data_IF_140080249253
#
_entry.id   IF_140080249253
#
_cell.length_a   1.000
_cell.length_b   1.000
_cell.length_c   1.000
_cell.angle_alpha   90.00
_cell.angle_beta   90.00
_cell.angle_gamma   90.00
#
_symmetry.space_group_name_H-M   'P 1'
#
loop_
_entity.id
_entity.type
_entity.pdbx_description
1 polymer ?
#
# COMPACT_ATOMS: atom_id res chain seq x y z
N UNK A 1 15.18 10.34 1.09
CA UNK A 1 15.88 8.74 -0.05
C UNK A 1 15.84 7.91 0.43
N UNK A 2 14.52 7.05 0.80
CA UNK A 2 14.51 5.61 1.18
C UNK A 2 15.97 4.40 1.23
N UNK A 3 16.26 3.36 2.15
CA UNK A 3 17.15 2.65 1.78
C UNK A 3 16.82 1.84 0.57
N UNK A 4 15.73 1.74 0.31
CA UNK A 4 15.51 0.44 -1.00
C UNK A 4 15.83 1.60 -2.05
N UNK A 5 16.28 2.88 -2.26
CA UNK A 5 16.62 3.26 -3.38
C UNK A 5 17.82 3.61 -3.50
N UNK A 6 18.81 3.13 -2.22
CA UNK A 6 20.40 2.99 -2.21
C UNK A 6 20.52 1.63 -3.04
N UNK A 7 19.66 0.45 -2.63
CA UNK A 7 20.52 -0.70 -2.88
C UNK A 7 20.14 -0.99 -4.30
N UNK A 8 21.26 -2.31 -4.43
CA UNK A 8 21.05 -2.32 -6.06
C UNK A 8 19.59 -3.59 -6.23
N UNK A 9 18.94 -4.02 -5.64
CA UNK A 9 17.98 -4.52 -5.55
C UNK A 9 16.69 -3.49 -5.51
N UNK A 10 16.69 -2.67 -4.92
CA UNK A 10 15.72 -1.92 -5.29
C UNK A 10 15.66 -1.04 -6.13
N UNK A 11 17.10 -0.69 -7.09
CA UNK A 11 16.88 0.14 -8.47
C UNK A 11 17.01 -0.95 -9.19
N UNK A 12 17.01 -2.23 -9.25
CA UNK A 12 16.25 -3.00 -9.91
C UNK A 12 15.56 -3.23 -10.50
N UNK A 13 14.65 -3.60 -9.26
CA UNK A 13 13.09 -3.28 -9.00
C UNK A 13 12.69 -2.17 -9.64
N UNK A 14 13.15 -0.99 -9.55
CA UNK A 14 12.67 0.30 -9.89
C UNK A 14 12.31 -0.05 -11.94
N UNK A 15 13.61 -0.16 -12.01
CA UNK A 15 14.31 -0.05 -13.52
C UNK A 15 13.26 -0.96 -14.59
N UNK A 16 12.95 -2.27 -13.41
CA UNK A 16 12.22 -3.03 -14.28
C UNK A 16 10.32 -2.54 -14.08
N UNK A 17 10.13 -2.36 -12.76
CA UNK A 17 9.05 -1.50 -13.14
C UNK A 17 8.10 -0.48 -14.19
N UNK A 18 9.35 0.47 -14.24
CA UNK A 18 9.10 1.30 -15.03
C UNK A 18 9.42 1.01 -16.78
N UNK A 19 10.59 0.20 -17.27
CA UNK A 19 10.38 -0.36 -18.46
C UNK A 19 10.54 -1.81 -18.68
N UNK A 20 9.99 -2.84 -18.45
CA UNK A 20 10.26 -4.33 -18.68
C UNK A 20 11.16 -4.68 -19.87
N UNK A 21 10.67 -4.17 -20.57
CA UNK A 21 11.75 -4.27 -22.02
C UNK A 21 12.86 -3.73 -22.04
N UNK A 22 13.12 -2.33 -21.75
CA UNK A 22 14.64 -1.99 -21.73
C UNK A 22 15.47 -2.46 -20.76
N UNK A 23 15.01 -3.39 -19.64
CA UNK A 23 15.49 -3.62 -18.64
C UNK A 23 16.32 -5.49 -18.81
N UNK A 24 15.50 -5.75 -19.79
CA UNK A 24 15.69 -7.21 -20.81
C UNK A 24 17.31 -7.23 -21.39
N UNK A 25 17.24 -5.35 -22.35
CA UNK A 25 18.50 -5.15 -23.28
C UNK A 25 19.19 -4.85 -22.37
N UNK A 26 18.96 -4.31 -20.96
CA UNK A 26 20.47 -3.99 -20.17
C UNK A 26 21.17 -5.77 -19.49
N UNK A 27 20.55 -6.76 -20.02
CA UNK A 27 20.96 -8.04 -19.12
C UNK A 27 20.34 -8.37 -17.88
N UNK A 28 19.35 -7.68 -17.55
CA UNK A 28 18.17 -7.51 -15.94
C UNK A 28 17.51 -8.59 -15.91
N UNK A 29 18.03 -9.90 -15.42
CA UNK A 29 16.90 -10.98 -15.12
C UNK A 29 15.26 -10.41 -14.94
N UNK A 30 14.85 -9.90 -15.28
CA UNK A 30 13.38 -9.85 -14.74
C UNK A 30 12.39 -10.35 -13.74
N UNK A 31 12.73 -11.67 -14.87
CA UNK A 31 12.05 -12.81 -13.88
C UNK A 31 12.42 -12.85 -12.17
N UNK A 32 13.82 -12.71 -12.16
CA UNK A 32 14.21 -13.00 -11.31
C UNK A 32 14.22 -12.19 -9.94
N UNK A 33 14.19 -10.63 -10.66
CA UNK A 33 13.96 -9.22 -10.16
C UNK A 33 12.53 -9.57 -9.20
N UNK A 34 11.68 -10.29 -10.49
CA UNK A 34 9.95 -10.07 -9.58
C UNK A 34 9.81 -11.36 -8.65
N UNK A 35 10.38 -12.54 -8.68
CA UNK A 35 10.46 -13.24 -7.37
C UNK A 35 10.89 -13.15 -6.39
N UNK A 36 12.18 -12.11 -6.35
CA UNK A 36 12.54 -11.47 -5.28
C UNK A 36 11.76 -10.25 -4.34
N UNK A 37 11.50 -9.65 -5.51
CA UNK A 37 10.49 -8.25 -4.88
C UNK A 37 8.99 -9.50 -4.19
N UNK A 38 8.56 -10.18 -5.02
CA UNK A 38 7.27 -11.59 -4.25
C UNK A 38 7.97 -11.72 -3.27
N UNK A 39 9.11 -12.20 -3.13
CA UNK A 39 9.59 -12.56 -1.79
C UNK A 39 9.42 -11.60 -0.42
N UNK A 40 10.36 -10.29 -0.72
CA UNK A 40 10.17 -9.48 0.07
C UNK A 40 8.30 -9.28 0.68
N UNK A 41 7.89 -9.11 -0.04
CA UNK A 41 6.34 -8.69 0.04
C UNK A 41 5.72 -9.51 0.46
N UNK A 42 6.10 -11.14 0.25
CA UNK A 42 5.03 -12.17 0.93
C UNK A 42 5.67 -12.48 2.60
N UNK A 43 6.81 -11.90 2.98
CA UNK A 43 7.46 -12.17 4.28
C UNK A 43 6.82 -11.05 5.16
N UNK A 44 6.93 -9.86 4.52
CA UNK A 44 6.46 -8.49 5.21
C UNK A 44 5.25 -8.79 4.93
N UNK A 45 4.42 -9.05 4.13
CA UNK A 45 2.58 -9.67 4.90
C UNK A 45 2.58 -10.74 5.83
N UNK A 46 3.78 -11.92 5.49
CA UNK A 46 3.29 -12.69 7.18
C UNK A 46 3.72 -12.31 8.24
N UNK A 47 4.67 -10.83 8.42
CA UNK A 47 4.81 -10.60 9.50
C UNK A 47 3.35 -9.55 9.98
N UNK A 48 2.98 -9.30 9.19
CA UNK A 48 1.86 -8.33 9.49
C UNK A 48 0.56 -9.27 9.86
N UNK A 49 0.03 -10.21 9.01
CA UNK A 49 -0.46 -11.14 9.09
C UNK A 49 -0.45 -11.95 10.75
N UNK A 50 0.41 -12.30 11.20
CA UNK A 50 1.07 -12.73 12.86
C UNK A 50 0.45 -11.55 13.51
N UNK A 51 0.60 -10.06 13.48
CA UNK A 51 0.81 -9.31 14.61
C UNK A 51 -1.31 -8.84 14.18
N UNK A 52 -2.15 -9.25 13.37
CA UNK A 52 -3.21 -9.00 13.02
C UNK A 52 -3.89 -9.83 13.76
N UNK A 53 -3.53 -11.60 13.38
CA UNK A 53 -4.16 -12.44 14.24
C UNK A 53 -4.13 -12.34 15.36
N UNK A 54 -2.78 -12.12 15.98
CA UNK A 54 -2.47 -11.95 17.57
C UNK A 54 -3.48 -10.95 18.24
N UNK A 55 -4.12 -9.95 17.60
CA UNK A 55 -4.98 -9.28 18.51
C UNK A 55 -6.20 -8.78 17.88
N UNK A 56 -6.89 -9.82 17.18
CA UNK A 56 -8.26 -10.56 16.78
C UNK A 56 -8.35 -11.66 16.30
N UNK A 57 -9.90 -11.92 16.56
CA UNK A 57 -10.16 -13.59 16.19
C UNK A 57 -9.91 -13.88 15.03
N UNK A 58 -9.41 -14.85 14.26
CA UNK A 58 -9.59 -15.58 13.37
C UNK A 58 -10.64 -15.89 12.50
N UNK A 59 -11.72 -15.02 11.68
CA UNK A 59 -12.50 -15.55 11.15
C UNK A 59 -12.17 -15.64 9.59
N UNK A 60 -12.85 -16.57 8.75
CA UNK A 60 -12.69 -16.74 7.34
C UNK A 60 -12.14 -15.71 6.82
N UNK A 61 -12.94 -14.40 6.61
CA UNK A 61 -13.06 -13.23 5.96
C UNK A 61 -11.53 -12.09 6.60
N UNK A 62 -10.93 -12.31 7.55
CA UNK A 62 -9.94 -11.69 8.05
C UNK A 62 -9.05 -11.15 6.86
N UNK A 63 -8.60 -12.08 6.00
CA UNK A 63 -8.15 -11.24 5.08
C UNK A 63 -8.70 -10.83 3.71
N UNK A 64 -10.18 -10.90 3.78
CA UNK A 64 -10.93 -9.86 2.53
C UNK A 64 -10.52 -8.48 3.60
N UNK A 65 -11.22 -8.00 4.62
CA UNK A 65 -11.30 -6.95 5.42
C UNK A 65 -9.75 -5.96 5.26
N UNK A 66 -8.35 -6.93 5.59
CA UNK A 66 -7.38 -6.19 5.56
C UNK A 66 -6.81 -6.38 4.52
N UNK A 67 -7.21 -6.63 2.44
CA UNK A 67 -7.06 -6.60 1.37
C UNK A 67 -7.92 -5.26 1.21
N UNK A 68 -9.25 -5.17 1.09
CA UNK A 68 -9.86 -3.78 1.26
C UNK A 68 -9.43 -2.26 1.79
N UNK A 69 -8.65 -2.68 2.93
CA UNK A 69 -8.45 -1.70 3.80
C UNK A 69 -7.03 -1.74 3.38
N UNK A 70 -6.20 -2.43 2.76
CA UNK A 70 -4.58 -1.90 1.71
C UNK A 70 -4.64 -1.42 1.05
N UNK A 71 -6.11 -1.75 0.22
CA UNK A 71 -6.61 -0.81 -1.45
C UNK A 71 -6.55 0.71 -1.15
N UNK A 72 -7.33 0.64 0.14
CA UNK A 72 -8.01 2.03 0.46
C UNK A 72 -6.94 3.20 0.61
N UNK A 73 -5.72 2.28 0.92
CA UNK A 73 -4.84 3.17 1.65
C UNK A 73 -3.99 3.32 0.65
N UNK A 74 -3.74 2.49 -0.14
CA UNK A 74 -3.06 2.61 -1.58
C UNK A 74 -3.69 3.69 -2.50
N UNK A 75 -5.05 4.05 -2.11
CA UNK A 75 -5.60 4.55 -3.32
C UNK A 75 -5.64 6.42 -2.97
N UNK A 76 -5.70 6.54 -1.52
CA UNK A 76 -5.67 7.85 -0.87
C UNK A 76 -4.17 8.13 -0.43
N UNK A 77 -2.89 7.48 -0.02
CA UNK A 77 -1.50 7.57 -0.06
C UNK A 77 -1.17 7.97 -1.62
N UNK A 78 -1.88 7.86 -2.86
CA UNK A 78 -1.28 8.14 -4.14
C UNK A 78 -0.29 6.89 -4.53
N UNK A 79 0.02 6.64 -5.66
CA UNK A 79 0.40 5.31 -6.15
C UNK A 79 2.11 5.78 -6.29
N UNK A 80 2.89 5.82 -5.62
CA UNK A 80 4.54 5.76 -5.72
C UNK A 80 5.22 6.42 -4.47
N UNK A 81 4.51 6.56 -3.84
CA UNK A 81 4.82 7.46 -2.42
C UNK A 81 4.70 6.49 -1.30
N UNK A 82 5.86 5.64 -0.73
CA UNK A 82 5.58 4.72 0.48
C UNK A 82 5.81 6.01 1.69
N UNK A 83 6.57 7.07 1.94
CA UNK A 83 6.40 8.05 3.22
C UNK A 83 4.34 8.43 2.88
N UNK A 84 4.02 8.74 2.11
CA UNK A 84 3.05 9.15 2.44
C UNK A 84 1.89 7.85 2.76
N UNK A 85 2.09 6.61 2.17
CA UNK A 85 1.37 5.29 2.76
C UNK A 85 1.44 4.97 3.99
N UNK A 86 2.71 5.08 4.76
CA UNK A 86 2.53 5.18 5.88
C UNK A 86 2.07 5.90 6.88
N UNK A 87 2.28 7.50 6.58
CA UNK A 87 1.38 8.18 7.29
C UNK A 87 -0.34 7.95 7.16
N UNK A 88 -0.60 7.20 5.99
CA UNK A 88 -1.98 7.71 5.76
C UNK A 88 -2.67 5.95 6.44
N UNK A 89 -1.65 4.97 6.35
CA UNK A 89 -2.03 3.82 7.06
C UNK A 89 -2.08 3.87 8.71
N UNK A 90 -1.13 4.93 9.28
CA UNK A 90 -1.81 5.28 10.62
C UNK A 90 -2.68 6.20 10.76
N UNK A 91 -2.72 7.08 9.71
CA UNK A 91 -4.26 8.17 10.20
C UNK A 91 -5.31 7.55 9.90
N UNK A 92 -5.33 6.74 9.13
CA UNK A 92 -6.45 5.50 8.89
C UNK A 92 -7.29 4.55 10.17
N UNK A 93 -6.36 4.19 10.61
CA UNK A 93 -5.73 3.37 11.87
C UNK A 93 -6.55 3.89 12.86
N UNK A 94 -6.07 5.06 13.59
CA UNK A 94 -6.46 6.17 14.23
C UNK A 94 -7.65 6.45 13.61
N UNK A 95 -8.32 6.81 13.02
CA UNK A 95 -9.72 7.21 12.47
C UNK A 95 -10.53 6.06 12.51
N UNK A 96 -10.20 4.71 12.38
CA UNK A 96 -11.11 3.66 12.44
C UNK A 96 -11.41 3.33 14.00
N UNK A 97 -10.59 3.30 14.61
CA UNK A 97 -10.31 3.12 15.91
C UNK A 97 -11.18 4.17 16.89
N UNK A 98 -10.99 4.90 16.56
CA UNK A 98 -12.04 6.83 17.22
C UNK A 98 -13.29 6.06 16.31
N UNK A 99 -13.53 6.07 15.66
CA UNK A 99 -14.77 5.89 15.06
C UNK A 99 -15.48 4.46 15.71
N UNK A 100 -14.36 3.26 16.20
CA UNK A 100 -15.21 2.28 16.69
C UNK A 100 -15.38 2.26 18.36
N UNK A 101 -14.66 3.91 19.09
CA UNK A 101 -14.80 3.58 20.14
C UNK A 101 -16.16 4.95 20.25
N UNK A 102 -16.79 5.42 19.62
CA UNK A 102 -17.48 6.61 19.40
C UNK A 102 -18.58 6.30 19.15
N UNK A 103 -18.74 5.50 17.86
CA UNK A 103 -19.78 4.64 17.42
C UNK A 103 -20.19 3.75 17.39
N UNK A 104 -19.75 2.55 17.94
CA UNK A 104 -19.35 1.03 18.15
C UNK A 104 -18.76 0.40 16.72
N UNK A 105 -18.65 -0.74 16.87
CA UNK A 105 -17.62 -1.58 15.88
C UNK A 105 -18.46 -1.63 14.54
N UNK A 106 -19.62 -1.23 14.35
CA UNK A 106 -20.53 -1.48 13.09
C UNK A 106 -20.14 -0.17 12.11
N UNK A 107 -19.75 0.85 12.80
CA UNK A 107 -19.91 1.70 11.96
C UNK A 107 -18.41 1.93 11.28
N UNK A 108 -16.88 1.40 12.03
CA UNK A 108 -15.97 1.99 11.54
C UNK A 108 -15.48 2.07 10.16
N UNK A 109 -16.05 0.89 9.06
CA UNK A 109 -16.41 0.18 8.19
C UNK A 109 -16.42 1.24 6.99
N UNK A 110 -17.48 1.58 7.31
CA UNK A 110 -18.25 2.47 6.42
C UNK A 110 -17.88 3.88 6.38
N UNK A 111 -17.24 3.92 7.87
CA UNK A 111 -16.60 5.31 7.95
C UNK A 111 -15.01 5.73 7.10
N UNK A 112 -14.57 4.63 7.31
CA UNK A 112 -13.54 4.71 6.48
C UNK A 112 -13.78 4.80 5.24
N UNK A 113 -14.84 4.11 4.34
CA UNK A 113 -15.21 4.48 3.31
C UNK A 113 -15.52 5.76 3.01
N UNK A 114 -16.65 6.39 4.00
CA UNK A 114 -16.83 8.01 3.73
C UNK A 114 -15.99 8.62 3.70
N UNK A 115 -14.89 8.41 4.36
CA UNK A 115 -13.35 9.23 4.24
C UNK A 115 -13.05 9.17 3.13
N UNK A 116 -12.48 8.04 2.54
CA UNK A 116 -11.78 7.62 1.00
C UNK A 116 -12.63 8.76 0.44
N UNK A 117 -14.19 8.42 -0.29
CA UNK A 117 -15.00 9.10 -1.02
C UNK A 117 -14.59 10.59 -0.85
N UNK A 118 -14.71 11.25 0.15
CA UNK A 118 -14.02 12.93 0.90
C UNK A 118 -12.86 12.87 0.03
N UNK A 119 -11.75 12.44 0.59
CA UNK A 119 -10.39 12.75 -0.10
C UNK A 119 -10.21 12.53 -1.11
N UNK A 120 -10.76 11.80 -2.04
CA UNK A 120 -11.22 12.02 -3.37
C UNK A 120 -11.72 12.96 -4.37
N UNK A 121 -12.62 13.36 -3.88
CA UNK A 121 -13.42 14.75 -4.51
C UNK A 121 -12.62 15.51 -4.17
N UNK A 122 -11.64 15.74 -3.18
CA UNK A 122 -10.71 16.86 -2.88
C UNK A 122 -9.54 16.84 -3.69
N UNK A 123 -9.45 15.42 -3.93
CA UNK A 123 -7.66 15.19 -4.09
C UNK A 123 -7.62 14.08 -5.15
N UNK A 124 -7.79 14.06 -6.40
CA UNK A 124 -8.42 12.96 -6.74
C UNK A 124 -7.05 11.59 -7.30
N UNK A 125 -6.21 12.29 -7.10
CA UNK A 125 -4.50 12.01 -7.25
C UNK A 125 -4.17 11.30 -6.21
N UNK A 126 -5.11 11.32 -4.63
CA UNK A 126 -4.52 11.29 -3.69
C UNK A 126 -3.45 12.16 -2.56
N UNK A 127 -3.22 12.28 -1.51
CA UNK A 127 -3.00 13.55 -0.74
C UNK A 127 -1.96 13.34 -1.10
N UNK A 128 -0.97 12.85 -1.92
CA UNK A 128 0.58 12.59 -2.52
C UNK A 128 0.99 12.48 -3.41
N UNK A 129 -0.20 12.34 -4.08
CA UNK A 129 0.71 12.13 -5.97
C UNK A 129 1.33 12.66 -6.30
N UNK A 130 2.24 12.04 -7.14
CA UNK A 130 2.52 12.74 -7.98
C UNK A 130 1.98 13.42 -9.63
N UNK A 131 1.36 14.17 -10.05
CA UNK A 131 1.49 14.23 -11.34
C UNK A 131 2.20 13.63 -12.26
N UNK A 132 1.57 12.28 -12.62
CA UNK A 132 2.71 11.98 -13.80
C UNK A 132 2.43 12.81 -15.37
N UNK A 133 3.08 13.89 -15.74
CA UNK A 133 2.92 14.14 -16.37
C UNK A 133 3.33 13.32 -17.46
N UNK A 134 2.34 12.78 -18.24
CA UNK A 134 2.61 11.76 -19.39
C UNK A 134 3.34 12.97 -20.69
N UNK A 135 4.69 12.45 -20.25
CA UNK A 135 5.04 13.45 -21.92
C UNK A 135 4.58 12.29 -23.18
N UNK A 136 4.08 12.39 -24.01
CA UNK A 136 4.13 12.16 -25.45
C UNK A 136 5.16 12.51 -26.15
#
# INVERSE_FOLDING_TARGET
MCIRDRTKLGQVIRAVSQQPTASQLMGINVQKSFATALMLYGSIAAISGVLVTGTSQIFPSVGYDSTVKALVILIVAGLGNLRAGIFMAFALGFLEMGVNYVLGARYGFPAMLAFVIIVLLFKPNGFFGKEQITRV
#
